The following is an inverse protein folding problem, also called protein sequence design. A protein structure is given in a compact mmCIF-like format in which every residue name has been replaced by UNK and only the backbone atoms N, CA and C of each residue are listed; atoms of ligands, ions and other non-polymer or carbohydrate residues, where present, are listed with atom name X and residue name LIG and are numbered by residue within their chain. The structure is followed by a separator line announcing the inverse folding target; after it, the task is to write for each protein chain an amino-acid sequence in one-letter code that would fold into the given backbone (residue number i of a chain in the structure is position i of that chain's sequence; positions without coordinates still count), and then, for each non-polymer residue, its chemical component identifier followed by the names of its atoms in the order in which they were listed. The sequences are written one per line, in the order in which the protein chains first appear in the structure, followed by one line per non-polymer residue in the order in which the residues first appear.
data_IF_059427931204
#
_entry.id   IF_059427931204
#
_cell.length_a   1.000
_cell.length_b   1.000
_cell.length_c   1.000
_cell.angle_alpha   90.00
_cell.angle_beta   90.00
_cell.angle_gamma   90.00
#
_symmetry.space_group_name_H-M   'P 1'
#
loop_
_entity.id
_entity.type
_entity.pdbx_description
1 polymer ?
#
# COMPACT_ATOMS: atom_id res chain seq x y z
N UNK A 1 11.36 -14.04 -15.53
CA UNK A 1 11.37 -12.33 -15.82
C UNK A 1 12.82 -11.88 -16.48
N UNK A 2 12.62 -10.83 -17.84
CA UNK A 2 13.92 -9.78 -17.57
C UNK A 2 14.05 -9.43 -16.26
N UNK A 3 15.35 -9.01 -15.79
CA UNK A 3 15.90 -8.77 -14.54
C UNK A 3 15.16 -7.19 -14.24
N UNK A 4 13.77 -7.12 -13.62
CA UNK A 4 13.80 -6.09 -12.27
C UNK A 4 14.89 -5.94 -12.20
N UNK A 5 14.92 -4.56 -12.32
CA UNK A 5 16.24 -3.75 -11.35
C UNK A 5 15.71 -3.67 -10.00
N UNK A 6 16.46 -3.32 -9.10
CA UNK A 6 15.92 -3.13 -7.86
C UNK A 6 17.23 -2.61 -7.24
N UNK A 7 16.61 -1.11 -6.70
CA UNK A 7 17.77 0.52 -6.33
C UNK A 7 17.05 0.60 -4.79
N UNK A 8 17.86 0.87 -4.09
CA UNK A 8 17.87 1.86 -2.92
C UNK A 8 17.66 3.34 -3.44
N UNK A 9 16.95 3.89 -2.83
CA UNK A 9 16.57 5.60 -2.89
C UNK A 9 16.49 6.31 -1.78
N UNK A 10 17.09 7.08 -1.60
CA UNK A 10 16.63 7.87 -0.40
C UNK A 10 15.91 9.25 -0.68
N UNK A 11 14.81 9.05 0.03
CA UNK A 11 13.87 9.93 -0.38
C UNK A 11 13.26 10.84 1.19
N UNK A 12 12.81 11.84 0.78
CA UNK A 12 12.08 11.76 2.16
C UNK A 12 12.62 11.79 3.65
N UNK A 13 13.83 11.34 3.73
CA UNK A 13 14.40 10.86 5.22
C UNK A 13 14.26 9.49 5.50
N UNK A 14 13.81 8.50 4.33
CA UNK A 14 13.85 6.87 4.40
C UNK A 14 14.76 6.97 3.23
N UNK A 15 14.84 5.25 3.41
CA UNK A 15 14.97 4.78 2.16
C UNK A 15 14.61 4.05 1.36
N UNK A 16 13.59 4.18 0.04
CA UNK A 16 12.66 3.58 -0.79
C UNK A 16 13.44 2.45 -0.98
N UNK A 17 12.78 0.97 -1.04
CA UNK A 17 13.45 0.58 -2.28
C UNK A 17 11.97 0.82 -3.42
N UNK A 18 12.82 0.79 -4.91
CA UNK A 18 11.89 0.72 -6.20
C UNK A 18 12.91 -0.30 -6.84
N UNK A 19 11.59 -0.84 -7.63
CA UNK A 19 11.53 -2.16 -8.57
C UNK A 19 11.18 -1.23 -10.13
N UNK A 20 12.16 -1.35 -10.59
CA UNK A 20 12.59 -0.69 -11.74
C UNK A 20 12.71 -1.86 -13.28
N UNK A 21 11.83 -1.59 -14.50
CA UNK A 21 11.78 -2.31 -15.68
C UNK A 21 11.52 -1.62 -17.12
N UNK A 22 12.44 -1.76 -18.16
CA UNK A 22 12.30 -0.62 -19.13
C UNK A 22 12.66 0.81 -19.50
N UNK A 23 12.11 1.33 -20.41
CA UNK A 23 12.78 2.75 -21.01
C UNK A 23 11.71 3.47 -21.27
N UNK A 24 11.70 4.59 -21.80
CA UNK A 24 11.06 5.49 -22.16
C UNK A 24 9.74 6.40 -20.72
N UNK A 25 8.67 7.18 -21.27
CA UNK A 25 8.26 7.89 -20.40
C UNK A 25 7.60 6.81 -19.07
N UNK A 26 7.57 7.79 -17.68
CA UNK A 26 7.50 7.04 -16.60
C UNK A 26 6.26 6.48 -16.17
N UNK A 27 5.94 5.55 -16.08
CA UNK A 27 4.93 4.76 -15.46
C UNK A 27 4.79 4.64 -13.97
N UNK A 28 4.36 5.42 -12.62
CA UNK A 28 4.96 5.15 -11.76
C UNK A 28 3.99 4.30 -10.99
N UNK A 29 4.13 3.35 -9.91
CA UNK A 29 2.86 2.23 -10.01
C UNK A 29 2.84 2.29 -8.61
N UNK A 30 1.65 2.93 -7.53
CA UNK A 30 1.63 2.80 -6.25
C UNK A 30 0.91 1.90 -5.40
N UNK A 31 0.88 0.82 -5.03
CA UNK A 31 0.39 -0.20 -4.12
C UNK A 31 -0.59 -0.13 -3.04
N UNK A 32 -1.12 -0.66 -2.75
CA UNK A 32 -2.33 -1.05 -1.69
C UNK A 32 -1.96 -2.20 -0.28
N UNK A 33 -2.65 -2.04 0.91
CA UNK A 33 -2.89 -2.99 2.11
C UNK A 33 -2.93 -4.33 1.57
N UNK A 34 -2.58 -5.24 1.68
CA UNK A 34 -1.03 -5.72 2.46
C UNK A 34 -0.34 -5.97 1.28
N UNK A 35 -0.11 -5.12 -0.01
CA UNK A 35 0.64 -5.19 -1.26
C UNK A 35 1.74 -4.70 -0.95
N UNK A 36 2.48 -5.38 -2.10
CA UNK A 36 4.31 -4.81 -2.23
C UNK A 36 4.55 -4.29 -3.54
N UNK A 37 5.47 -4.17 -3.76
CA UNK A 37 6.04 -3.36 -5.39
C UNK A 37 5.68 -4.69 -6.45
N UNK A 38 5.64 -6.29 -6.01
CA UNK A 38 5.16 -7.11 -6.39
C UNK A 38 3.84 -7.46 -7.29
N UNK A 39 2.78 -6.55 -6.66
CA UNK A 39 1.33 -7.19 -6.98
C UNK A 39 1.43 -6.59 -8.69
N UNK A 40 2.56 -5.09 -8.71
CA UNK A 40 2.53 -4.90 -10.08
C UNK A 40 3.08 -5.75 -11.22
N UNK A 41 4.11 -6.69 -10.85
CA UNK A 41 4.81 -7.39 -11.74
C UNK A 41 4.63 -7.98 -13.03
N UNK A 42 3.16 -7.87 -13.25
CA UNK A 42 2.68 -7.98 -14.76
C UNK A 42 2.22 -7.14 -15.57
N UNK A 43 1.67 -6.17 -15.02
CA UNK A 43 1.50 -4.53 -15.25
C UNK A 43 3.29 -3.66 -15.67
N UNK A 44 4.25 -3.67 -15.34
CA UNK A 44 5.51 -3.66 -15.26
C UNK A 44 5.82 -4.41 -16.68
N UNK A 45 6.01 -5.41 -16.39
CA UNK A 45 6.17 -6.27 -17.69
C UNK A 45 5.19 -5.96 -18.99
N UNK A 46 4.23 -5.45 -18.74
CA UNK A 46 3.22 -4.89 -20.08
C UNK A 46 3.68 -3.87 -20.45
N UNK A 47 3.69 -2.79 -19.85
CA UNK A 47 4.09 -1.38 -20.34
C UNK A 47 5.68 -1.15 -20.46
N UNK A 48 6.18 -1.56 -19.99
CA UNK A 48 8.04 -2.22 -20.14
C UNK A 48 7.88 -2.63 -21.91
N UNK A 49 7.42 -3.68 -22.15
CA UNK A 49 6.80 -4.17 -23.38
C UNK A 49 6.47 -3.31 -24.72
N UNK A 50 5.76 -2.01 -24.15
CA UNK A 50 5.29 -1.29 -25.23
C UNK A 50 6.19 0.21 -25.04
N UNK A 51 7.32 0.40 -24.48
CA UNK A 51 8.42 1.60 -24.65
C UNK A 51 7.78 2.48 -23.46
N UNK A 52 6.98 2.21 -22.36
CA UNK A 52 7.27 2.71 -21.20
C UNK A 52 8.43 2.30 -20.12
N UNK A 53 9.15 3.13 -19.35
CA UNK A 53 9.75 2.93 -18.04
C UNK A 53 8.71 2.73 -16.88
N UNK A 54 8.74 1.51 -16.00
CA UNK A 54 7.55 1.43 -15.14
C UNK A 54 8.62 1.64 -13.87
N UNK A 55 8.06 1.83 -12.81
CA UNK A 55 8.45 1.84 -11.75
C UNK A 55 7.59 2.11 -10.39
N UNK A 56 8.03 0.80 -9.87
CA UNK A 56 7.12 0.62 -8.57
C UNK A 56 7.74 0.59 -7.15
N UNK A 57 7.51 1.57 -5.99
CA UNK A 57 8.29 1.33 -4.43
C UNK A 57 7.79 0.21 -3.77
N UNK A 58 8.37 -0.04 -3.14
CA UNK A 58 7.63 -0.48 -1.66
C UNK A 58 7.64 1.06 -1.02
N UNK A 59 5.85 0.79 -0.76
CA UNK A 59 5.86 2.22 0.10
C UNK A 59 6.17 2.68 1.65
N UNK A 60 6.38 3.65 2.61
CA UNK A 60 6.37 3.90 3.81
C UNK A 60 6.22 2.53 4.86
N UNK A 61 6.66 1.81 5.48
CA UNK A 61 6.81 1.07 5.83
C UNK A 61 6.45 -0.03 5.71
N UNK A 62 6.17 -0.56 4.01
CA UNK A 62 6.19 -1.62 3.16
C UNK A 62 7.49 -1.97 2.99
N UNK A 63 7.92 -3.56 2.66
CA UNK A 63 8.45 -4.65 1.90
C UNK A 63 9.98 -3.90 2.49
N UNK A 64 11.36 -3.71 1.19
CA UNK A 64 12.48 -3.53 1.70
C UNK A 64 12.66 -1.91 1.72
N UNK A 65 11.57 -1.19 1.86
CA UNK A 65 11.89 0.14 2.30
C UNK A 65 11.71 0.90 3.92
N UNK A 66 13.17 1.20 4.14
CA UNK A 66 13.30 1.10 6.07
C UNK A 66 13.26 2.97 6.10
N UNK A 67 13.66 3.18 7.72
CA UNK A 67 13.94 4.56 8.13
C UNK A 67 12.46 4.83 8.27
N UNK A 68 11.08 4.14 7.87
CA UNK A 68 9.88 4.89 8.79
C UNK A 68 10.45 4.44 10.17
N UNK A 69 9.56 5.51 11.38
CA UNK A 69 9.46 4.78 12.89
C UNK A 69 8.23 4.27 12.76
N UNK A 70 8.17 3.51 13.13
CA UNK A 70 6.88 2.10 13.22
C UNK A 70 6.44 2.44 14.45
N UNK A 71 6.94 2.73 15.34
CA UNK A 71 6.48 3.12 17.08
C UNK A 71 5.67 4.47 16.48
N UNK A 72 5.77 5.14 16.05
CA UNK A 72 4.84 7.05 15.84
C UNK A 72 3.96 6.59 14.86
N UNK A 73 2.74 6.38 14.72
CA UNK A 73 1.37 6.58 13.49
C UNK A 73 1.83 7.77 12.47
N UNK A 74 1.84 8.94 13.63
CA UNK A 74 1.78 10.42 12.90
C UNK A 74 2.68 10.23 12.05
N UNK A 75 3.64 9.67 11.67
CA UNK A 75 4.54 9.55 10.31
C UNK A 75 4.28 9.04 8.85
N UNK A 76 3.06 8.48 9.16
CA UNK A 76 2.28 7.33 8.16
C UNK A 76 1.20 8.59 7.47
N UNK A 77 1.16 9.80 7.65
CA UNK A 77 -0.04 10.53 7.41
C UNK A 77 0.14 10.46 6.28
N UNK A 78 -1.04 11.04 5.15
CA UNK A 78 -1.43 10.83 3.64
C UNK A 78 0.03 12.40 2.98
N UNK A 79 0.34 13.08 3.73
CA UNK A 79 1.62 14.06 3.67
C UNK A 79 2.45 13.93 3.76
N UNK A 80 3.04 12.60 4.74
CA UNK A 80 4.48 11.84 4.50
C UNK A 80 4.47 11.06 3.36
N UNK A 81 3.27 10.63 2.79
CA UNK A 81 3.22 9.57 1.77
C UNK A 81 3.22 10.49 0.40
N UNK A 82 2.61 11.45 0.17
CA UNK A 82 2.79 12.21 -0.65
C UNK A 82 3.75 12.36 -1.00
N UNK A 83 4.63 13.21 -0.01
CA UNK A 83 6.03 13.88 0.25
C UNK A 83 6.94 12.75 0.02
N UNK A 84 7.28 11.60 0.04
CA UNK A 84 7.91 10.32 -0.78
C UNK A 84 7.91 10.32 -1.91
N UNK A 85 6.22 9.94 -2.21
CA UNK A 85 6.41 9.81 -3.79
C UNK A 85 6.69 11.14 -4.80
N UNK A 86 6.95 12.92 -3.99
CA UNK A 86 7.53 13.89 -5.15
C UNK A 86 9.09 13.51 -4.68
N UNK A 87 9.46 13.78 -3.72
CA UNK A 87 10.84 12.70 -3.24
C UNK A 87 11.77 11.53 -4.33
N UNK A 88 10.70 10.89 -4.42
CA UNK A 88 11.00 9.60 -4.95
C UNK A 88 11.02 10.72 -6.87
N UNK A 89 10.03 10.77 -7.30
CA UNK A 89 10.18 11.86 -8.88
C UNK A 89 11.29 12.74 -8.97
N UNK A 90 11.22 13.79 -8.05
CA UNK A 90 12.39 14.40 -8.02
C UNK A 90 13.89 13.92 -8.28
N UNK A 91 13.78 12.34 -7.45
CA UNK A 91 15.08 11.46 -7.66
C UNK A 91 15.61 10.73 -9.16
N UNK A 92 14.16 9.94 -9.57
CA UNK A 92 14.02 9.15 -10.95
C UNK A 92 14.06 9.87 -11.92
N UNK A 93 13.18 11.00 -12.06
CA UNK A 93 12.67 11.59 -13.14
C UNK A 93 13.15 13.40 -13.00
N UNK A 94 14.15 13.64 -12.99
CA UNK A 94 14.32 15.32 -12.75
C UNK A 94 13.95 16.18 -13.69
N UNK A 95 14.13 15.36 -15.01
CA UNK A 95 14.02 16.55 -15.83
C UNK A 95 12.85 16.10 -17.21
N UNK A 96 12.12 15.07 -16.08
CA UNK A 96 10.99 14.23 -17.22
C UNK A 96 9.72 15.73 -16.99
N UNK A 97 8.69 15.88 -17.77
CA UNK A 97 7.53 16.65 -17.40
C UNK A 97 6.76 15.53 -16.91
N UNK A 98 5.58 16.02 -16.73
CA UNK A 98 4.44 15.17 -15.85
C UNK A 98 4.68 13.42 -16.60
N UNK A 99 4.39 12.72 -15.75
CA UNK A 99 4.84 11.03 -15.36
C UNK A 99 3.18 10.20 -15.36
N UNK A 100 3.05 9.52 -15.46
CA UNK A 100 1.87 8.35 -15.48
C UNK A 100 1.72 7.92 -14.02
N UNK A 101 0.23 8.31 -13.41
CA UNK A 101 0.29 7.23 -12.30
C UNK A 101 -0.33 6.30 -12.24
N UNK A 102 0.03 5.17 -11.41
CA UNK A 102 -1.59 4.08 -11.50
C UNK A 102 -1.18 4.09 -9.99
N UNK A 103 -2.24 4.11 -9.19
CA UNK A 103 -2.50 3.45 -7.92
C UNK A 103 -4.09 2.44 -7.78
N UNK A 104 -3.66 1.65 -6.55
CA UNK A 104 -4.40 0.74 -5.88
C UNK A 104 -4.69 0.43 -4.51
N UNK A 105 -5.97 0.98 -3.77
CA UNK A 105 -6.47 0.69 -2.46
C UNK A 105 -5.99 2.39 -1.78
N UNK A 106 -5.00 1.94 -1.20
CA UNK A 106 -3.54 2.72 -0.55
C UNK A 106 -3.27 3.39 -1.09
N UNK A 107 -2.66 3.10 -2.32
CA UNK A 107 -1.90 3.70 -3.13
C UNK A 107 -2.75 4.31 -4.12
N UNK A 108 -4.05 4.17 -4.37
CA UNK A 108 -5.00 5.09 -5.07
C UNK A 108 -5.56 5.98 -3.56
N UNK A 109 -5.06 6.22 -3.04
CA UNK A 109 -5.63 7.14 -2.47
C UNK A 109 -4.33 8.14 -1.89
N UNK A 110 -3.53 7.50 -1.60
CA UNK A 110 -2.07 8.83 -1.77
C UNK A 110 -2.02 9.23 -3.49
N UNK A 111 -2.19 8.74 -4.58
CA UNK A 111 -2.51 9.39 -6.14
C UNK A 111 -3.35 10.38 -6.16
N UNK A 112 -4.45 10.10 -5.37
CA UNK A 112 -5.44 11.10 -5.34
C UNK A 112 -4.97 12.66 -4.77
N UNK A 113 -4.21 12.18 -3.65
CA UNK A 113 -3.62 13.67 -3.30
C UNK A 113 -2.90 14.06 -3.79
N UNK A 114 -1.63 13.32 -4.35
CA UNK A 114 -0.44 13.70 -5.18
C UNK A 114 -1.21 14.55 -6.78
N UNK A 115 -2.42 13.99 -7.12
CA UNK A 115 -2.98 15.05 -7.99
C UNK A 115 -3.70 16.18 -7.58
N UNK A 116 -4.26 15.99 -6.13
CA UNK A 116 -4.62 17.56 -5.65
C UNK A 116 -3.62 18.30 -5.00
N UNK A 117 -2.31 17.39 -4.60
CA UNK A 117 -1.37 18.64 -4.02
C UNK A 117 -0.50 18.74 -5.28
N UNK A 118 -0.05 18.02 -6.02
CA UNK A 118 0.86 18.38 -7.26
C UNK A 118 0.42 18.45 -8.43
N UNK A 119 -0.80 18.40 -9.30
CA UNK A 119 -0.95 18.17 -10.59
C UNK A 119 0.03 18.33 -11.99
N UNK A 120 0.65 19.20 -11.61
CA UNK A 120 2.17 19.67 -12.14
C UNK A 120 3.02 18.13 -12.54
N UNK A 121 2.61 17.39 -11.68
CA UNK A 121 3.84 15.76 -11.73
C UNK A 121 3.21 15.47 -12.49
N UNK A 122 1.75 15.20 -12.45
CA UNK A 122 0.63 13.97 -12.79
C UNK A 122 0.15 14.23 -14.28
N UNK A 123 0.22 13.36 -15.19
CA UNK A 123 -0.40 13.49 -17.03
C UNK A 123 -1.38 12.94 -17.15
N UNK A 124 -1.38 11.51 -15.98
CA UNK A 124 -2.68 10.92 -16.17
C UNK A 124 -3.02 9.80 -15.27
N UNK A 125 -4.31 9.55 -14.45
CA UNK A 125 -4.04 8.82 -13.22
C UNK A 125 -4.86 7.87 -13.76
N UNK A 126 -4.31 6.50 -13.41
CA UNK A 126 -5.24 5.14 -13.56
C UNK A 126 -5.30 4.53 -11.94
N UNK A 127 -6.71 5.00 -11.41
CA UNK A 127 -7.00 4.45 -9.95
C UNK A 127 -7.58 3.56 -10.04
N UNK A 128 -7.97 3.07 -9.29
CA UNK A 128 -8.24 1.01 -8.82
C UNK A 128 -8.53 1.08 -7.38
N UNK A 129 -9.76 0.01 -7.44
CA UNK A 129 -10.45 0.04 -5.89
C UNK A 129 -11.20 1.35 -5.12
N UNK A 130 -10.36 2.24 -5.28
CA UNK A 130 -10.68 3.71 -4.20
C UNK A 130 -11.17 4.41 -4.72
N UNK A 131 -12.36 4.93 -5.04
CA UNK A 131 -12.56 6.45 -5.36
C UNK A 131 -12.06 7.54 -4.67
N UNK A 132 -12.30 8.51 -5.36
CA UNK A 132 -12.05 9.93 -4.72
C UNK A 132 -13.42 10.00 -3.85
N UNK A 133 -13.16 10.19 -2.21
CA UNK A 133 -13.82 10.65 -1.60
C UNK A 133 -13.66 12.24 -2.05
N UNK A 134 -14.76 13.11 -1.57
CA UNK A 134 -15.29 14.07 -1.06
C UNK A 134 -14.58 14.86 -0.28
N UNK A 135 -13.72 15.46 0.31
CA UNK A 135 -13.35 16.00 1.49
C UNK A 135 -14.51 16.64 2.14
N UNK A 136 -14.48 16.11 3.61
CA UNK A 136 -15.46 16.61 4.39
C UNK A 136 -14.30 17.25 5.92
N UNK A 137 -14.18 18.42 6.49
CA UNK A 137 -13.99 19.05 7.55
C UNK A 137 -13.69 17.50 8.61
N UNK A 138 -14.88 17.13 9.12
CA UNK A 138 -14.85 16.42 10.08
C UNK A 138 -15.06 15.03 9.74
N UNK A 139 -14.13 14.54 8.44
CA UNK A 139 -13.94 13.41 7.92
C UNK A 139 -13.15 12.37 8.58
N UNK A 140 -13.05 11.68 9.63
CA UNK A 140 -11.99 10.70 10.29
C UNK A 140 -12.72 9.50 9.63
N UNK A 141 -11.57 8.63 8.88
CA UNK A 141 -11.56 7.46 7.81
C UNK A 141 -11.77 5.94 9.26
N UNK A 142 -10.77 6.23 10.48
CA UNK A 142 -11.50 5.54 11.58
C UNK A 142 -12.61 5.59 12.34
N UNK A 143 -12.98 7.12 12.81
CA UNK A 143 -14.34 7.15 12.95
C UNK A 143 -15.30 6.51 12.28
N UNK A 144 -15.57 6.93 10.63
CA UNK A 144 -16.37 6.00 9.58
C UNK A 144 -16.26 4.57 9.69
N UNK A 145 -15.09 3.53 9.64
CA UNK A 145 -14.94 2.56 9.70
C UNK A 145 -15.72 1.81 11.03
N UNK A 146 -15.50 2.63 11.83
CA UNK A 146 -15.98 2.16 13.68
C UNK A 146 -17.59 2.27 13.53
N UNK A 147 -18.29 3.43 12.71
CA UNK A 147 -19.39 3.60 12.82
C UNK A 147 -20.19 2.59 11.78
N UNK A 148 -19.35 2.47 10.56
CA UNK A 148 -20.32 1.51 9.51
C UNK A 148 -19.63 -0.09 9.98
N UNK A 149 -19.10 -0.57 10.34
CA UNK A 149 -18.24 -1.91 10.55
C UNK A 149 -18.13 -2.27 12.52
N UNK A 150 -18.29 -1.24 12.85
CA UNK A 150 -17.57 -0.99 14.92
C UNK A 150 -16.27 -1.62 14.69
N UNK A 151 -15.57 -1.46 16.59
CA UNK A 151 -14.68 -1.34 16.76
C UNK A 151 -13.46 -2.76 16.56
N UNK A 152 -14.00 -3.74 16.32
CA UNK A 152 -13.26 -4.49 15.57
C UNK A 152 -12.54 -5.00 13.98
N UNK A 153 -13.42 -3.83 13.31
CA UNK A 153 -12.68 -3.76 12.03
C UNK A 153 -11.28 -3.83 11.94
N UNK A 154 -10.70 -4.07 11.15
CA UNK A 154 -9.20 -3.78 11.03
C UNK A 154 -8.51 -2.69 10.84
N UNK A 155 -9.27 -1.92 10.59
CA UNK A 155 -8.41 -0.11 10.20
C UNK A 155 -8.57 0.20 12.03
N UNK A 156 -10.18 0.02 12.51
CA UNK A 156 -10.21 0.57 14.01
C UNK A 156 -8.84 -0.28 14.77
N UNK A 157 -9.14 -1.55 14.66
CA UNK A 157 -7.93 -2.25 15.57
C UNK A 157 -7.02 -2.24 15.05
N UNK A 158 -6.42 -1.85 14.15
CA UNK A 158 -4.84 -1.38 13.81
C UNK A 158 -4.33 -0.09 14.74
N UNK A 159 -5.18 0.96 14.74
CA UNK A 159 -5.12 1.95 15.46
C UNK A 159 -4.55 1.56 17.29
N UNK A 160 -5.09 0.49 17.51
CA UNK A 160 -4.16 0.67 19.28
C UNK A 160 -3.67 -0.20 19.30
N UNK A 161 -2.51 0.54 19.94
CA UNK A 161 -0.88 0.31 20.03
C UNK A 161 -0.46 -1.30 20.71
N UNK A 162 -1.87 -1.49 21.31
CA UNK A 162 -1.48 -2.75 22.26
C UNK A 162 -2.04 -4.18 21.74
N UNK A 163 -2.13 -4.00 20.69
CA UNK A 163 -2.15 -5.54 20.12
C UNK A 163 -0.64 -6.53 19.95
N UNK A 164 -1.21 -7.74 21.03
CA UNK A 164 -0.02 -8.92 20.82
C UNK A 164 0.64 -8.78 19.34
N UNK A 165 2.00 -8.67 19.36
CA UNK A 165 2.63 -8.59 17.94
C UNK A 165 2.19 -10.10 17.19
N UNK A 166 1.95 -9.96 16.41
CA UNK A 166 1.33 -10.93 15.39
C UNK A 166 2.69 -10.83 14.68
N UNK A 167 3.31 -12.61 14.19
CA UNK A 167 4.44 -12.50 13.16
C UNK A 167 3.57 -12.01 11.57
N UNK A 168 4.54 -11.39 10.76
CA UNK A 168 3.67 -10.26 9.45
C UNK A 168 3.20 -11.83 8.66
N UNK A 169 4.04 -12.86 8.85
CA UNK A 169 3.91 -14.30 8.21
C UNK A 169 2.53 -14.68 8.21
N UNK A 170 2.03 -14.50 9.64
CA UNK A 170 0.65 -14.78 10.08
C UNK A 170 -0.35 -14.61 9.80
N UNK A 171 -0.28 -12.51 9.86
CA UNK A 171 -0.71 -12.12 9.30
C UNK A 171 -1.57 -11.91 7.85
N UNK A 172 -0.05 -12.32 7.01
CA UNK A 172 -0.56 -12.43 5.59
C UNK A 172 -1.18 -13.89 5.35
N UNK A 173 -0.36 -14.67 5.96
CA UNK A 173 -1.58 -16.14 5.68
C UNK A 173 -2.86 -16.24 5.95
N UNK A 174 -3.19 -15.13 6.78
CA UNK A 174 -4.71 -15.86 7.40
C UNK A 174 -5.06 -14.48 6.78
N UNK A 175 -4.70 -13.23 5.86
CA UNK A 175 -5.50 -12.63 5.25
C UNK A 175 -6.21 -13.06 4.02
N UNK A 176 -4.43 -13.96 3.16
CA UNK A 176 -4.89 -14.11 1.96
C UNK A 176 -5.79 -15.46 1.86
N UNK A 177 -5.65 -16.29 3.15
CA UNK A 177 -6.78 -17.52 3.17
C UNK A 177 -7.86 -17.58 3.84
N UNK A 178 -8.31 -16.23 3.37
CA UNK A 178 -9.59 -15.51 3.84
C UNK A 178 -10.52 -15.19 2.67
N UNK A 179 -12.30 -16.50 2.85
CA UNK A 179 -13.19 -17.52 2.06
C UNK A 179 -14.27 -16.45 1.67
N UNK A 180 -14.09 -15.80 3.36
CA UNK A 180 -15.32 -14.43 3.42
C UNK A 180 -15.47 -13.21 2.53
N UNK A 181 -16.69 -12.98 1.71
CA UNK A 181 -16.11 -11.61 1.05
C UNK A 181 -16.64 -10.91 1.86
N UNK A 182 -17.20 -11.08 3.10
CA UNK A 182 -17.20 -9.69 4.07
C UNK A 182 -16.13 -8.92 4.86
N UNK A 183 -16.63 -7.51 5.57
CA UNK A 183 -15.52 -6.66 5.91
C UNK A 183 -14.46 -7.64 6.76
N UNK A 184 -12.99 -7.37 6.95
CA UNK A 184 -12.15 -8.18 7.49
C UNK A 184 -12.08 -7.51 9.05
N UNK A 185 -12.01 -8.35 9.65
CA UNK A 185 -12.48 -8.54 11.44
C UNK A 185 -11.35 -8.78 11.86
N UNK A 186 -10.67 -8.33 13.00
CA UNK A 186 -9.48 -8.85 13.48
C UNK A 186 -9.95 -8.35 15.38
N UNK A 187 -10.73 -9.49 15.77
CA UNK A 187 -11.35 -8.97 17.41
C UNK A 187 -10.37 -9.47 18.09
N UNK A 188 -9.95 -8.68 19.54
CA UNK A 188 -9.12 -8.40 20.45
C UNK A 188 -9.33 -10.05 21.16
N UNK A 189 -7.93 -10.61 20.93
CA UNK A 189 -7.70 -11.91 21.60
C UNK A 189 -7.75 -12.61 21.09
N UNK A 190 -8.60 -12.63 19.55
CA UNK A 190 -9.17 -13.74 18.48
C UNK A 190 -8.44 -13.83 17.43
N UNK A 191 -7.70 -12.71 17.09
CA UNK A 191 -6.68 -12.65 15.75
C UNK A 191 -7.87 -12.33 14.76
N UNK A 192 -6.80 -13.16 13.67
CA UNK A 192 -8.30 -13.24 12.32
C UNK A 192 -9.23 -14.37 12.50
N UNK A 193 -10.22 -14.20 12.42
CA UNK A 193 -11.23 -15.42 12.48
C UNK A 193 -11.31 -16.45 11.60
N UNK A 194 -10.45 -16.80 10.65
CA UNK A 194 -10.02 -17.85 10.44
C UNK A 194 -8.31 -18.08 10.20
N UNK A 195 -8.03 -19.29 10.81
CA UNK A 195 -6.30 -19.88 10.20
C UNK A 195 -6.67 -21.28 10.16
N UNK A 196 -6.04 -21.75 9.04
CA UNK A 196 -5.57 -23.12 8.62
C UNK A 196 -5.24 -24.24 9.78
N UNK A 197 -4.49 -23.63 10.54
CA UNK A 197 -3.96 -24.44 11.35
C UNK A 197 -5.26 -24.66 12.56
N UNK A 198 -6.65 -23.71 12.36
CA UNK A 198 -7.43 -23.65 13.51
C UNK A 198 -8.46 -24.87 12.59
N UNK A 199 -8.44 -24.15 11.68
CA UNK A 199 -9.60 -25.37 10.75
C UNK A 199 -9.06 -27.03 10.76
N UNK A 200 -7.64 -27.30 11.14
CA UNK A 200 -7.06 -28.90 10.96
C UNK A 200 -6.95 -29.10 12.57
N UNK A 201 -6.92 -28.03 13.50
CA UNK A 201 -7.28 -28.76 14.88
C UNK A 201 -8.69 -28.70 15.25
N UNK A 202 -9.59 -28.02 14.37
CA UNK A 202 -11.09 -28.55 14.95
C UNK A 202 -11.27 -30.34 13.95
N UNK A 203 -10.80 -30.04 12.97
CA UNK A 203 -10.91 -31.07 12.17
C UNK A 203 -10.55 -32.31 13.39
N UNK A 204 -9.07 -32.27 13.59
CA UNK A 204 -8.67 -33.00 14.45
C UNK A 204 -9.57 -33.82 15.92
N UNK A 205 -10.05 -32.39 16.45
CA UNK A 205 -10.72 -32.69 17.70
C UNK A 205 -12.42 -32.82 17.46
N UNK A 206 -12.35 -33.60 16.11
CA UNK A 206 -13.88 -33.89 16.01
C UNK A 206 -13.81 -35.48 15.21
N UNK A 207 -12.34 -35.96 15.68
CA UNK A 207 -11.99 -37.31 15.03
C UNK A 207 -11.68 -38.05 16.46
#
# INVERSE_FOLDING_TARGET
MEKIEHKTIPVNGINMHVAELGQGPLVLFFHGFPDLWYSWRHQMAFVAARGYRAAAPDMRGYGDTTGAPLDDPSKFTVLHLVGDMISLLDAIAPNEGKVFVVGHDWGAHVAWHLCLYRPDWVRALVNLSTPLSPWSPGMNLVELAKTLYGDDHYICRFQKLNSKKLGAKEVLKNFFALRSPGPLYFPKGKGFGYSADRAKAKAKAKA
#
